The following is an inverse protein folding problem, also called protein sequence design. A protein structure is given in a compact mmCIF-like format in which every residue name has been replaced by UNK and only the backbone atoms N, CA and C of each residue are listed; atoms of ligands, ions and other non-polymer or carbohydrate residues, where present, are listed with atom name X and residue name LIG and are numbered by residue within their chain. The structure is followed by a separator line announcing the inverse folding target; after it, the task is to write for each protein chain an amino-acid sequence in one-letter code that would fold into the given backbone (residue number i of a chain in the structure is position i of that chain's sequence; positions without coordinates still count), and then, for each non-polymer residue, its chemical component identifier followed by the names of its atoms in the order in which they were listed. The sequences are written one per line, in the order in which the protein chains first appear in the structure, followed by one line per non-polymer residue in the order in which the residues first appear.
data_IF_374443218948
#
_entry.id   IF_374443218948
#
_cell.length_a   1.000
_cell.length_b   1.000
_cell.length_c   1.000
_cell.angle_alpha   90.00
_cell.angle_beta   90.00
_cell.angle_gamma   90.00
#
_symmetry.space_group_name_H-M   'P 1'
#
loop_
_entity.id
_entity.type
_entity.pdbx_description
1 polymer ?
#
# COMPACT_ATOMS: atom_id res chain seq x y z
N UNK A 1 -1.34 -16.08 -5.75
CA UNK A 1 -2.66 -15.07 -5.22
C UNK A 1 -1.88 -14.12 -6.06
N UNK A 2 -2.43 -13.28 -6.63
CA UNK A 2 -2.14 -11.49 -7.12
C UNK A 2 -2.96 -10.37 -6.23
N UNK A 3 -2.25 -9.55 -6.09
CA UNK A 3 -3.20 -8.26 -5.55
C UNK A 3 -3.33 -7.00 -6.35
N UNK A 4 -4.27 -6.33 -6.98
CA UNK A 4 -4.27 -5.57 -8.00
C UNK A 4 -4.40 -4.35 -6.73
N UNK A 5 -4.11 -3.06 -7.11
CA UNK A 5 -4.31 -1.76 -6.24
C UNK A 5 -4.26 -0.54 -7.35
N UNK A 6 -5.96 0.06 -7.46
CA UNK A 6 -6.37 1.16 -8.48
C UNK A 6 -5.95 2.83 -8.29
N UNK A 7 -5.74 2.79 -9.05
CA UNK A 7 -5.43 4.87 -8.42
C UNK A 7 -6.71 5.15 -7.80
N UNK A 8 -5.60 5.85 -6.93
CA UNK A 8 -7.08 6.89 -6.32
C UNK A 8 -6.32 7.97 -5.60
N UNK A 9 -5.28 8.91 -5.83
CA UNK A 9 -4.73 10.07 -5.50
C UNK A 9 -4.88 9.90 -3.63
N UNK A 10 -5.54 11.20 -3.13
CA UNK A 10 -5.26 10.95 -1.41
C UNK A 10 -5.76 9.58 -1.00
N UNK A 11 -6.33 8.48 -1.28
CA UNK A 11 -6.81 7.23 -0.77
C UNK A 11 -5.65 6.48 -0.48
N UNK A 12 -4.40 6.34 -0.79
CA UNK A 12 -3.38 5.48 -0.79
C UNK A 12 -3.36 5.07 0.67
N UNK A 13 -3.88 5.78 2.06
CA UNK A 13 -4.05 5.47 2.98
C UNK A 13 -4.84 4.19 3.44
N UNK A 14 -5.76 4.32 2.45
CA UNK A 14 -6.90 3.08 2.91
C UNK A 14 -6.30 2.06 2.25
N UNK A 15 -5.76 1.88 1.28
CA UNK A 15 -5.39 0.55 0.56
C UNK A 15 -4.19 -0.09 1.60
N UNK A 16 -3.15 1.04 2.27
CA UNK A 16 -2.14 0.40 3.06
C UNK A 16 -2.94 -0.05 4.20
N UNK A 17 -4.19 0.32 4.46
CA UNK A 17 -4.67 -0.43 5.60
C UNK A 17 -5.54 -1.41 5.51
N UNK A 18 -6.10 -2.14 4.44
CA UNK A 18 -6.49 -2.94 3.42
C UNK A 18 -5.53 -4.22 3.44
N UNK A 19 -4.40 -3.78 2.98
CA UNK A 19 -2.65 -4.84 2.71
C UNK A 19 -2.01 -5.39 4.01
N UNK A 20 -2.57 -4.07 5.21
CA UNK A 20 -2.34 -4.65 6.61
C UNK A 20 -2.83 -5.81 7.12
N UNK A 21 -4.22 -5.48 7.40
CA UNK A 21 -5.12 -6.57 7.80
C UNK A 21 -4.79 -8.04 7.18
N UNK A 22 -5.05 -7.90 5.90
CA UNK A 22 -4.31 -9.32 4.77
C UNK A 22 -3.35 -9.88 5.65
N UNK A 23 -2.28 -9.17 5.79
CA UNK A 23 -0.96 -9.53 6.13
C UNK A 23 -1.01 -9.90 7.49
N UNK A 24 -1.85 -9.28 7.82
CA UNK A 24 -1.99 -9.83 9.79
C UNK A 24 -2.54 -10.78 9.83
N UNK A 25 -3.62 -11.39 8.56
CA UNK A 25 -4.52 -12.86 8.91
C UNK A 25 -3.67 -13.69 8.00
N UNK A 26 -2.09 -13.20 7.83
CA UNK A 26 -1.24 -14.24 6.90
C UNK A 26 -1.42 -14.35 5.63
N UNK A 27 -2.07 -13.56 4.94
CA UNK A 27 -2.73 -13.77 3.38
C UNK A 27 -1.20 -12.70 2.58
N UNK A 28 -0.33 -13.82 1.87
CA UNK A 28 0.04 -13.10 0.94
C UNK A 28 0.03 -13.58 -0.15
N UNK A 29 0.20 -12.24 -1.24
CA UNK A 29 0.14 -12.37 -2.99
C UNK A 29 1.60 -12.29 -3.19
N UNK A 30 1.98 -13.39 -4.51
CA UNK A 30 3.05 -13.66 -5.17
C UNK A 30 3.21 -12.35 -5.99
N UNK A 31 2.46 -11.87 -6.58
CA UNK A 31 1.99 -11.09 -7.16
C UNK A 31 1.15 -9.12 -7.46
N UNK A 32 2.00 -8.46 -7.61
CA UNK A 32 1.30 -7.20 -6.91
C UNK A 32 1.18 -6.57 -8.68
N UNK A 33 -0.01 -5.74 -9.13
CA UNK A 33 -0.34 -4.52 -10.01
C UNK A 33 -1.03 -3.45 -9.59
N UNK A 34 -0.12 -2.31 -9.92
CA UNK A 34 -0.90 -1.46 -9.12
C UNK A 34 -0.70 -0.03 -10.73
N UNK A 35 -1.28 1.34 -10.01
CA UNK A 35 -1.37 2.12 -11.32
C UNK A 35 -1.10 3.31 -10.03
N UNK A 36 -0.73 4.58 -10.45
CA UNK A 36 -0.24 5.59 -9.75
C UNK A 36 0.52 5.34 -8.46
N UNK A 37 -0.62 6.05 -7.35
CA UNK A 37 -0.58 5.32 -5.97
C UNK A 37 -1.01 4.17 -5.73
N UNK A 38 -1.19 3.42 -6.58
CA UNK A 38 -1.20 2.06 -6.15
C UNK A 38 -0.08 1.90 -6.77
N UNK A 39 0.38 2.06 -7.68
CA UNK A 39 1.73 1.48 -8.02
C UNK A 39 2.58 1.66 -7.11
N UNK A 40 2.95 2.85 -6.60
CA UNK A 40 3.38 3.07 -5.16
C UNK A 40 3.27 2.07 -3.90
N UNK A 41 2.07 1.73 -4.15
CA UNK A 41 1.58 0.91 -2.60
C UNK A 41 2.35 -0.65 -3.05
N UNK A 42 2.09 -0.92 -4.12
CA UNK A 42 2.85 -2.33 -4.62
C UNK A 42 3.97 -2.01 -4.73
N UNK A 43 4.87 -1.33 -5.42
CA UNK A 43 6.10 -1.32 -4.89
C UNK A 43 6.59 -1.85 -3.61
N UNK A 44 6.16 -0.62 -2.60
CA UNK A 44 6.62 -0.45 -1.30
C UNK A 44 6.10 -2.33 -0.79
N UNK A 45 4.83 -2.79 -0.98
CA UNK A 45 4.56 -4.50 -0.88
C UNK A 45 5.54 -5.47 -1.56
N UNK A 46 5.82 -4.98 -2.43
CA UNK A 46 7.05 -5.75 -3.21
C UNK A 46 8.41 -5.72 -2.86
N UNK A 47 8.88 -4.83 -2.37
CA UNK A 47 9.95 -4.95 -1.43
C UNK A 47 9.97 -5.15 -0.43
N UNK A 48 9.33 -5.48 1.00
CA UNK A 48 8.95 -5.75 2.16
C UNK A 48 8.58 -7.53 1.84
N UNK A 49 7.73 -7.97 0.71
CA UNK A 49 7.64 -9.00 0.75
C UNK A 49 6.18 -9.24 0.97
N UNK A 50 5.81 -8.55 1.09
CA UNK A 50 3.99 -8.25 1.86
C UNK A 50 4.14 -8.24 3.30
N UNK A 51 5.91 -8.24 4.05
CA UNK A 51 5.38 -8.25 5.18
C UNK A 51 4.57 -7.32 6.08
N UNK A 52 4.23 -7.68 7.36
CA UNK A 52 3.60 -6.43 8.56
C UNK A 52 3.89 -5.75 8.63
N UNK A 53 5.05 -5.55 9.10
CA UNK A 53 6.30 -4.31 9.48
C UNK A 53 6.35 -3.28 8.20
N UNK A 54 6.30 -4.24 7.19
CA UNK A 54 6.54 -2.82 5.77
C UNK A 54 5.71 -2.16 5.56
N UNK A 55 4.69 -2.89 5.79
CA UNK A 55 3.24 -3.06 5.19
C UNK A 55 2.66 -1.37 6.21
N UNK A 56 2.83 -1.61 8.05
CA UNK A 56 2.32 -0.90 9.11
C UNK A 56 3.61 0.67 8.46
N UNK A 57 4.71 0.23 7.87
CA UNK A 57 5.72 1.64 7.36
C UNK A 57 5.07 2.62 6.69
N UNK A 58 4.31 1.85 5.56
CA UNK A 58 3.53 2.61 4.39
C UNK A 58 2.82 2.74 4.87
N UNK A 59 1.64 2.75 5.85
CA UNK A 59 0.43 3.11 6.31
C UNK A 59 1.30 4.43 7.41
N UNK A 60 2.38 4.31 7.87
CA UNK A 60 2.76 5.69 8.44
C UNK A 60 3.01 6.59 7.96
N UNK A 61 4.11 6.34 6.43
CA UNK A 61 4.49 7.24 5.99
C UNK A 61 3.09 7.74 5.15
N UNK A 62 2.12 7.55 4.55
CA UNK A 62 0.94 7.99 4.30
C UNK A 62 0.25 8.97 5.15
N UNK A 63 0.48 9.00 6.47
CA UNK A 63 -0.47 9.16 7.58
C UNK A 63 0.40 10.80 7.44
N UNK A 64 2.12 10.72 7.43
CA UNK A 64 3.08 12.18 7.24
C UNK A 64 2.36 12.87 6.34
N UNK A 65 2.00 12.11 4.84
CA UNK A 65 1.89 12.19 3.75
C UNK A 65 0.31 12.87 3.52
N UNK A 66 -0.18 14.08 3.94
CA UNK A 66 -1.86 14.27 3.70
C UNK A 66 -1.69 14.79 3.07
N UNK A 67 -2.71 14.05 1.85
CA UNK A 67 -2.85 14.67 0.19
C UNK A 67 -3.06 16.27 -0.56
N UNK A 68 -3.09 17.01 0.46
CA UNK A 68 -3.02 18.59 0.51
C UNK A 68 -1.80 19.04 -0.12
N UNK A 69 -0.32 18.02 0.61
CA UNK A 69 0.26 18.19 0.13
C UNK A 69 1.08 18.04 -1.55
N UNK A 70 0.71 17.01 -1.96
CA UNK A 70 0.87 16.52 -3.50
C UNK A 70 0.80 17.46 -4.73
N UNK A 71 -0.36 18.15 -4.81
CA UNK A 71 -1.11 19.38 -5.03
C UNK A 71 -0.43 20.93 -4.62
N UNK A 72 0.61 20.84 -4.24
CA UNK A 72 0.87 22.36 -4.18
C UNK A 72 2.21 22.74 -4.74
#
# INVERSE_FOLDING_TARGET
MALALAAGGARGVYQAGAMLFLAEQGIRFNAVAGTSVGALNGAFYAQGDGSVAHIERLRELWQKCPALVLFR
#
